data_IF_650785944745
#
_entry.id   IF_650785944745
#
_cell.length_a   1.000
_cell.length_b   1.000
_cell.length_c   1.000
_cell.angle_alpha   90.00
_cell.angle_beta   90.00
_cell.angle_gamma   90.00
#
_symmetry.space_group_name_H-M   'P 1'
#
loop_
_entity.id
_entity.type
_entity.pdbx_description
1 polymer ?
#
# COMPACT_ATOMS: atom_id res chain seq x y z
N UNK A 1 -47.15 42.76 54.35
CA UNK A 1 -46.87 42.60 53.08
C UNK A 1 -45.44 42.86 52.67
N UNK A 2 -44.77 42.11 52.95
CA UNK A 2 -43.03 41.42 52.70
C UNK A 2 -42.91 41.59 51.01
N UNK A 3 -41.56 42.47 51.09
CA UNK A 3 -40.82 42.45 49.60
C UNK A 3 -40.08 40.88 49.76
N UNK A 4 -39.83 40.64 48.20
CA UNK A 4 -39.61 38.84 48.24
C UNK A 4 -38.37 38.62 47.50
N UNK A 5 -37.62 37.89 47.99
CA UNK A 5 -36.62 36.99 47.77
C UNK A 5 -35.42 37.40 46.51
N UNK A 6 -34.48 37.69 46.35
CA UNK A 6 -33.78 37.76 45.50
C UNK A 6 -32.93 36.64 44.92
N UNK A 7 -32.97 36.83 43.53
CA UNK A 7 -31.84 35.49 42.57
C UNK A 7 -30.76 35.97 42.54
N UNK A 8 -30.17 35.04 42.48
CA UNK A 8 -28.76 35.08 42.19
C UNK A 8 -27.94 35.60 40.49
N UNK A 9 -27.28 36.31 40.36
CA UNK A 9 -26.82 36.88 38.82
C UNK A 9 -25.84 35.70 38.73
N UNK A 10 -26.65 35.06 37.37
CA UNK A 10 -25.23 34.13 36.38
C UNK A 10 -23.87 35.14 35.89
N UNK A 11 -23.03 34.18 36.74
CA UNK A 11 -21.60 35.39 35.85
C UNK A 11 -21.23 35.20 34.47
N UNK A 12 -21.39 36.35 34.12
CA UNK A 12 -21.40 36.49 32.63
C UNK A 12 -19.58 36.07 32.33
N UNK A 13 -19.41 35.27 31.71
CA UNK A 13 -17.67 35.26 31.01
C UNK A 13 -17.34 36.26 30.50
N UNK A 14 -15.93 36.57 31.12
CA UNK A 14 -15.42 37.93 30.50
C UNK A 14 -15.24 37.50 29.16
N UNK A 15 -15.09 38.75 27.91
CA UNK A 15 -15.01 38.50 26.85
C UNK A 15 -13.41 39.44 26.87
N UNK A 16 -12.40 38.40 26.62
CA UNK A 16 -11.10 39.13 26.49
C UNK A 16 -10.69 39.57 24.97
N UNK A 17 -10.84 41.22 25.34
CA UNK A 17 -10.84 41.62 23.59
C UNK A 17 -9.30 41.39 23.48
N UNK A 18 -8.91 40.92 22.26
CA UNK A 18 -7.82 40.65 21.21
C UNK A 18 -7.64 41.66 20.77
N UNK A 19 -6.28 42.66 21.32
CA UNK A 19 -5.43 43.41 20.74
C UNK A 19 -5.57 43.09 19.38
N UNK A 20 -6.01 43.66 18.39
CA UNK A 20 -6.02 44.29 16.77
C UNK A 20 -4.97 45.13 16.48
N UNK A 21 -3.98 44.69 15.31
CA UNK A 21 -3.07 45.45 14.98
C UNK A 21 -3.73 46.73 13.86
N UNK A 22 -3.56 48.02 14.11
CA UNK A 22 -4.28 48.52 13.07
C UNK A 22 -3.81 48.41 11.46
N UNK A 23 -2.20 47.59 11.37
CA UNK A 23 -1.69 47.59 10.26
C UNK A 23 -2.57 46.45 9.69
N UNK A 24 -3.47 46.31 10.05
CA UNK A 24 -3.76 44.46 9.13
C UNK A 24 -5.26 44.66 9.19
N UNK A 25 -5.63 44.73 8.62
CA UNK A 25 -7.25 44.81 7.74
C UNK A 25 -7.62 43.13 7.12
N UNK A 26 -8.86 42.90 7.57
CA UNK A 26 -9.69 41.98 7.30
C UNK A 26 -10.08 42.19 5.83
N UNK A 27 -9.69 41.74 4.99
CA UNK A 27 -9.64 41.12 3.69
C UNK A 27 -10.72 40.08 2.97
N UNK A 28 -11.93 40.00 3.06
CA UNK A 28 -12.70 39.04 2.69
C UNK A 28 -12.86 38.68 1.16
N UNK A 29 -12.40 37.43 0.45
CA UNK A 29 -12.98 37.02 -0.53
C UNK A 29 -14.14 36.39 -0.61
N UNK A 30 -14.87 36.68 -1.44
CA UNK A 30 -16.44 35.59 -1.91
C UNK A 30 -16.11 34.87 -2.98
N UNK A 31 -15.86 33.57 -2.86
CA UNK A 31 -15.87 32.44 -3.96
C UNK A 31 -16.88 32.18 -4.19
N UNK A 32 -17.86 32.89 -4.39
CA UNK A 32 -19.48 32.22 -5.12
C UNK A 32 -19.13 32.90 -6.32
N UNK A 33 -19.92 32.36 -7.36
CA UNK A 33 -20.12 32.05 -8.80
C UNK A 33 -20.33 34.25 -8.86
N UNK A 34 -19.39 34.48 -9.88
CA UNK A 34 -18.97 35.77 -10.12
C UNK A 34 -18.28 36.29 -9.51
N UNK A 35 -17.30 35.78 -8.27
CA UNK A 35 -16.47 36.64 -7.79
C UNK A 35 -15.48 36.21 -7.84
N UNK A 36 -14.70 36.06 -6.54
CA UNK A 36 -13.47 35.45 -6.93
C UNK A 36 -12.72 34.62 -7.23
N UNK A 37 -11.86 34.06 -7.90
CA UNK A 37 -11.57 32.74 -8.10
C UNK A 37 -11.17 31.96 -7.27
N UNK A 38 -12.29 30.52 -7.48
CA UNK A 38 -12.51 29.84 -6.58
C UNK A 38 -10.50 29.29 -5.65
N UNK A 39 -10.89 28.92 -4.47
CA UNK A 39 -9.63 28.84 -3.88
C UNK A 39 -9.35 27.66 -4.94
N UNK A 40 -7.86 26.80 -4.40
CA UNK A 40 -7.12 25.14 -4.93
C UNK A 40 -8.33 24.38 -4.10
N UNK A 41 -8.95 23.77 -4.94
CA UNK A 41 -9.71 22.57 -4.29
C UNK A 41 -9.07 21.02 -5.27
N UNK A 42 -9.25 19.92 -4.83
CA UNK A 42 -9.12 19.06 -4.85
C UNK A 42 -9.62 18.47 -6.24
N UNK A 43 -8.60 18.27 -7.45
CA UNK A 43 -9.56 18.40 -8.67
C UNK A 43 -9.26 17.18 -9.31
N UNK A 44 -8.69 16.12 -8.41
CA UNK A 44 -8.16 14.50 -8.59
C UNK A 44 -9.11 13.93 -9.37
N UNK A 45 -10.19 13.95 -9.06
CA UNK A 45 -10.83 13.26 -9.75
C UNK A 45 -11.60 13.48 -11.10
N UNK A 46 -11.18 15.32 -11.07
CA UNK A 46 -11.97 15.92 -12.58
C UNK A 46 -11.07 16.16 -13.26
N UNK A 47 -9.49 15.93 -13.45
CA UNK A 47 -8.30 15.62 -14.16
C UNK A 47 -8.59 14.73 -15.27
N UNK A 48 -8.66 15.13 -16.60
CA UNK A 48 -8.19 14.33 -17.73
C UNK A 48 -6.91 13.14 -17.70
N UNK A 49 -6.95 12.29 -16.91
CA UNK A 49 -5.87 11.06 -16.55
C UNK A 49 -5.69 10.48 -17.95
N UNK A 50 -4.50 10.27 -17.78
CA UNK A 50 -3.49 9.84 -19.47
C UNK A 50 -4.87 8.08 -19.36
N UNK A 51 -4.45 8.13 -20.82
CA UNK A 51 -5.03 6.39 -20.95
C UNK A 51 -4.94 5.16 -20.59
N UNK A 52 -3.49 5.26 -20.14
CA UNK A 52 -3.52 4.30 -19.81
C UNK A 52 -3.77 3.75 -17.90
N UNK A 53 -3.89 4.93 -17.36
CA UNK A 53 -4.71 5.09 -15.99
C UNK A 53 -6.74 5.00 -16.84
N UNK A 54 -6.84 4.94 -17.30
CA UNK A 54 -8.70 5.29 -17.48
C UNK A 54 -8.83 3.56 -18.06
N UNK A 55 -7.83 2.98 -18.69
CA UNK A 55 -8.07 1.62 -19.13
C UNK A 55 -8.20 0.39 -17.68
N UNK A 56 -6.92 0.84 -17.04
CA UNK A 56 -6.70 0.26 -16.05
C UNK A 56 -7.82 0.68 -14.88
N UNK A 57 -8.33 1.20 -14.62
CA UNK A 57 -9.42 1.61 -13.48
C UNK A 57 -10.86 1.29 -14.28
N UNK A 58 -11.15 1.05 -16.05
CA UNK A 58 -12.48 0.83 -16.54
C UNK A 58 -11.79 -0.81 -15.95
N UNK A 59 -10.81 -1.35 -16.53
CA UNK A 59 -10.90 -2.99 -16.08
C UNK A 59 -11.07 -3.24 -15.12
N UNK A 60 -11.05 -2.94 -13.85
CA UNK A 60 -11.33 -3.03 -12.54
C UNK A 60 -12.80 -2.33 -12.53
N UNK A 61 -13.40 -2.06 -12.51
CA UNK A 61 -14.54 -1.65 -12.88
C UNK A 61 -15.43 -2.89 -13.42
N UNK A 62 -15.00 -3.29 -14.54
CA UNK A 62 -15.72 -3.88 -15.20
C UNK A 62 -15.59 -5.63 -14.92
N UNK A 63 -14.75 -6.09 -13.90
CA UNK A 63 -14.13 -7.03 -13.05
C UNK A 63 -14.99 -7.31 -11.89
N UNK A 64 -15.49 -6.03 -11.66
CA UNK A 64 -16.35 -6.01 -10.13
C UNK A 64 -17.77 -5.93 -10.86
N UNK A 65 -17.93 -5.77 -11.65
CA UNK A 65 -19.70 -5.83 -12.61
C UNK A 65 -20.24 -6.81 -13.06
N UNK A 66 -18.95 -7.19 -14.13
CA UNK A 66 -19.74 -8.36 -14.67
C UNK A 66 -19.70 -9.38 -13.52
N UNK A 67 -20.48 -10.56 -14.26
CA UNK A 67 -20.27 -12.05 -13.40
C UNK A 67 -18.89 -13.04 -13.95
N UNK A 68 -18.48 -12.33 -12.87
CA UNK A 68 -16.59 -13.68 -13.00
C UNK A 68 -17.03 -14.84 -13.00
N UNK A 69 -16.26 -16.04 -13.73
CA UNK A 69 -16.28 -17.18 -13.54
C UNK A 69 -15.51 -18.05 -12.30
N UNK A 70 -16.12 -18.67 -11.84
CA UNK A 70 -15.42 -19.40 -10.30
C UNK A 70 -13.90 -19.27 -10.35
N UNK A 71 -13.43 -20.20 -11.51
CA UNK A 71 -12.30 -20.43 -11.76
C UNK A 71 -11.27 -19.46 -11.93
N UNK A 72 -12.13 -18.09 -12.27
CA UNK A 72 -10.81 -16.61 -12.22
C UNK A 72 -11.30 -16.02 -10.39
N UNK A 73 -12.38 -16.31 -9.76
CA UNK A 73 -12.87 -15.58 -8.22
C UNK A 73 -11.85 -16.69 -7.31
N UNK A 74 -11.73 -17.25 -7.37
CA UNK A 74 -10.66 -17.99 -6.40
C UNK A 74 -9.48 -17.10 -6.44
N UNK A 75 -9.01 -16.50 -7.34
CA UNK A 75 -8.00 -15.79 -7.38
C UNK A 75 -8.52 -14.58 -6.69
N UNK A 76 -9.34 -14.17 -6.35
CA UNK A 76 -9.47 -12.70 -5.67
C UNK A 76 -9.83 -13.39 -3.81
N UNK A 77 -9.73 -14.49 -3.64
CA UNK A 77 -9.48 -15.03 -2.09
C UNK A 77 -8.21 -15.39 -1.60
N UNK A 78 -7.40 -14.22 -1.25
CA UNK A 78 -6.31 -14.14 -0.72
C UNK A 78 -6.10 -15.20 0.62
N UNK A 79 -4.90 -15.87 1.00
CA UNK A 79 -4.53 -15.92 2.08
C UNK A 79 -4.51 -14.67 3.21
N UNK A 80 -4.50 -15.06 4.47
CA UNK A 80 -4.83 -14.02 5.47
C UNK A 80 -3.25 -13.28 5.90
N UNK A 81 -3.33 -11.75 6.66
CA UNK A 81 -1.54 -11.09 6.69
C UNK A 81 -1.21 -12.06 7.36
N UNK A 82 -0.85 -12.60 8.75
CA UNK A 82 -0.68 -13.34 9.52
C UNK A 82 0.03 -14.75 8.91
N UNK A 83 -0.81 -15.63 8.83
CA UNK A 83 -0.57 -16.30 7.89
C UNK A 83 0.59 -16.57 6.08
N UNK A 84 0.31 -15.62 5.60
CA UNK A 84 1.33 -15.06 4.41
C UNK A 84 2.55 -14.33 5.02
N UNK A 85 2.87 -13.70 6.12
CA UNK A 85 4.03 -13.18 6.84
C UNK A 85 4.73 -14.75 7.50
N UNK A 86 4.04 -15.51 7.63
CA UNK A 86 4.80 -17.16 7.63
C UNK A 86 5.11 -17.57 7.22
N UNK A 87 4.74 -17.58 5.83
CA UNK A 87 4.83 -18.55 4.86
C UNK A 87 5.94 -17.46 4.03
N UNK A 88 5.94 -16.00 3.76
CA UNK A 88 7.25 -16.03 3.02
C UNK A 88 8.94 -15.89 4.05
N UNK A 89 8.43 -15.84 5.70
CA UNK A 89 9.51 -15.78 6.30
C UNK A 89 10.23 -17.89 5.70
N UNK A 90 9.37 -18.26 6.06
CA UNK A 90 9.68 -19.74 5.82
C UNK A 90 10.48 -19.64 4.01
N UNK A 91 9.70 -19.29 3.09
CA UNK A 91 10.26 -19.31 1.50
C UNK A 91 11.74 -18.36 1.37
N UNK A 92 11.83 -17.44 2.54
CA UNK A 92 13.57 -16.87 2.41
C UNK A 92 14.43 -17.33 3.11
N UNK A 93 14.19 -18.70 3.53
CA UNK A 93 15.04 -19.35 3.85
C UNK A 93 15.70 -20.51 2.55
N UNK A 94 14.71 -20.89 1.67
CA UNK A 94 14.83 -21.55 0.59
C UNK A 94 15.15 -20.71 -0.46
N UNK A 95 14.99 -19.63 -0.60
CA UNK A 95 15.38 -18.51 -2.12
C UNK A 95 16.18 -19.05 -2.66
N UNK A 96 15.94 -19.22 -4.15
CA UNK A 96 17.23 -19.92 -5.24
C UNK A 96 17.88 -18.85 -5.19
N UNK A 97 19.75 -19.60 -5.37
CA UNK A 97 21.08 -18.51 -5.57
C UNK A 97 20.96 -17.96 -6.32
N UNK A 98 21.64 -16.22 -6.32
CA UNK A 98 21.77 -15.43 -7.42
C UNK A 98 23.57 -15.67 -8.29
N UNK A 99 22.66 -15.11 -9.36
CA UNK A 99 23.73 -15.33 -9.96
C UNK A 99 25.16 -14.77 -9.70
N UNK A 100 25.14 -14.21 -8.78
CA UNK A 100 26.60 -13.57 -8.14
C UNK A 100 27.15 -14.97 -6.90
N UNK A 101 25.78 -15.22 -6.25
CA UNK A 101 26.22 -16.88 -5.34
C UNK A 101 26.94 -17.93 -6.35
N UNK A 102 26.04 -18.15 -7.73
CA UNK A 102 26.23 -19.48 -7.79
C UNK A 102 27.61 -19.47 -8.96
N UNK A 103 28.11 -18.15 -9.14
CA UNK A 103 29.76 -18.07 -9.50
C UNK A 103 30.73 -18.54 -8.58
N UNK A 104 30.14 -17.79 -7.53
CA UNK A 104 31.27 -17.76 -6.57
C UNK A 104 31.53 -19.34 -5.96
N UNK A 105 30.09 -19.97 -5.57
CA UNK A 105 29.65 -21.39 -5.66
C UNK A 105 30.68 -22.35 -6.33
N UNK A 106 30.49 -22.54 -7.88
CA UNK A 106 31.35 -22.98 -8.62
C UNK A 106 32.23 -22.44 -8.68
N UNK A 107 33.29 -21.00 -8.49
CA UNK A 107 34.63 -21.45 -8.32
C UNK A 107 35.40 -21.66 -6.88
N UNK A 108 35.02 -21.68 -5.74
CA UNK A 108 35.17 -22.46 -4.69
C UNK A 108 34.83 -24.22 -4.87
N UNK A 109 34.27 -24.54 -5.82
CA UNK A 109 33.76 -26.04 -5.58
C UNK A 109 35.01 -26.56 -6.84
N UNK A 110 35.45 -25.43 -8.02
CA UNK A 110 36.13 -25.36 -8.34
C UNK A 110 38.11 -25.70 -8.02
N UNK A 111 38.44 -24.54 -7.02
CA UNK A 111 39.21 -24.77 -6.23
C UNK A 111 39.25 -26.10 -5.20
N UNK A 112 37.78 -26.63 -4.51
CA UNK A 112 37.93 -27.59 -3.43
C UNK A 112 38.17 -28.68 -4.75
N UNK A 113 38.08 -29.22 -6.05
CA UNK A 113 38.37 -30.08 -6.43
C UNK A 113 39.92 -30.06 -7.07
N UNK A 114 40.74 -29.30 -6.96
CA UNK A 114 41.85 -28.84 -7.88
C UNK A 114 42.52 -29.25 -6.28
N UNK A 115 42.19 -28.73 -5.26
CA UNK A 115 42.94 -29.75 -4.02
C UNK A 115 42.63 -30.94 -3.43
N UNK A 116 41.98 -31.73 -4.32
CA UNK A 116 41.72 -33.10 -4.00
C UNK A 116 40.93 -33.48 -2.71
N UNK A 117 40.52 -32.25 -2.33
CA UNK A 117 38.63 -32.79 -0.96
C UNK A 117 37.54 -33.40 -1.99
N UNK A 118 37.58 -34.23 -1.43
CA UNK A 118 36.07 -35.26 -2.45
C UNK A 118 34.92 -34.15 -2.26
N UNK A 119 34.22 -33.96 -3.31
CA UNK A 119 33.35 -32.78 -2.69
C UNK A 119 31.55 -33.73 -2.80
N UNK A 120 31.20 -34.11 -1.48
CA UNK A 120 29.75 -34.52 -1.35
C UNK A 120 28.44 -32.99 -1.45
N UNK A 121 28.29 -32.70 -2.66
CA UNK A 121 27.70 -31.62 -2.77
C UNK A 121 26.04 -32.03 -2.69
N UNK A 122 25.66 -31.91 -1.52
CA UNK A 122 24.06 -31.75 -1.15
C UNK A 122 23.76 -30.96 -1.66
N UNK A 123 22.37 -31.70 -2.35
CA UNK A 123 22.38 -30.74 -3.34
C UNK A 123 21.51 -29.90 -2.46
N UNK A 124 21.28 -28.28 -3.12
CA UNK A 124 20.26 -27.02 -2.16
C UNK A 124 19.08 -27.54 -2.44
N UNK A 125 18.45 -27.21 -1.77
CA UNK A 125 16.76 -27.55 -1.28
C UNK A 125 16.43 -25.98 -1.60
N UNK A 126 15.61 -25.72 -3.02
CA UNK A 126 15.44 -24.21 -3.27
C UNK A 126 13.93 -24.27 -3.72
N UNK A 127 13.15 -23.08 -3.53
CA UNK A 127 12.12 -22.69 -4.19
C UNK A 127 12.08 -22.51 -5.53
N UNK A 128 11.02 -23.32 -6.37
CA UNK A 128 11.01 -23.16 -7.68
C UNK A 128 9.69 -22.27 -8.31
N UNK A 129 10.22 -21.31 -8.70
CA UNK A 129 9.42 -20.57 -9.03
C UNK A 129 8.91 -20.08 -10.63
N UNK A 130 9.26 -21.30 -11.13
CA UNK A 130 8.93 -20.52 -12.44
C UNK A 130 7.51 -21.84 -13.03
N UNK A 131 6.28 -21.37 -13.68
CA UNK A 131 5.27 -22.07 -13.70
C UNK A 131 5.55 -23.14 -14.51
N UNK A 132 6.20 -23.27 -15.58
CA UNK A 132 6.96 -24.72 -16.20
C UNK A 132 7.21 -25.72 -15.41
N UNK A 133 8.45 -25.47 -14.41
CA UNK A 133 8.84 -26.27 -13.35
C UNK A 133 8.04 -26.85 -12.59
N UNK A 134 6.80 -25.59 -11.50
CA UNK A 134 5.94 -26.61 -11.09
C UNK A 134 4.84 -27.27 -11.43
N UNK A 135 4.62 -26.92 -12.60
CA UNK A 135 3.55 -27.74 -13.42
C UNK A 135 3.77 -28.86 -13.27
N UNK A 136 5.61 -29.12 -13.63
CA UNK A 136 6.00 -30.19 -14.20
C UNK A 136 6.22 -30.69 -12.94
N UNK A 137 6.61 -30.56 -12.07
CA UNK A 137 6.92 -31.38 -10.52
C UNK A 137 5.50 -31.72 -9.90
N UNK A 138 4.61 -31.13 -10.79
CA UNK A 138 3.49 -31.46 -9.73
C UNK A 138 2.66 -32.52 -10.67
N UNK A 139 3.03 -32.99 -12.40
CA UNK A 139 2.28 -33.49 -13.33
C UNK A 139 3.21 -34.91 -12.98
N UNK A 140 3.98 -35.37 -12.19
CA UNK A 140 5.05 -36.36 -11.76
C UNK A 140 4.78 -37.19 -11.10
N UNK A 141 3.55 -36.76 -9.94
CA UNK A 141 2.66 -37.39 -9.11
C UNK A 141 1.47 -38.01 -9.04
#
# INVERSE_FOLDING_TARGET
MAPKKGVKAVATKKKTEKVVNPLFEKRPKQFGIGGALPPKKDVHRFVRWPQVVRIQRKRRILKQRLKVPPALNQFTKTLDKNLATTLFKMLLKYRPEDKAAKRERLQKRAQAESEGKTVEAKKPHMDQSALEILTGCYGFL
#
